data_IF_001786401724
#
_entry.id   IF_001786401724
#
_cell.length_a   1.000
_cell.length_b   1.000
_cell.length_c   1.000
_cell.angle_alpha   90.00
_cell.angle_beta   90.00
_cell.angle_gamma   90.00
#
_symmetry.space_group_name_H-M   'P 1'
#
loop_
_entity.id
_entity.type
_entity.pdbx_description
1 polymer ?
#
# COMPACT_ATOMS: atom_id res chain seq x y z
N UNK A 1 -7.32 -5.52 14.94
CA UNK A 1 -6.14 -4.49 14.79
C UNK A 1 -5.15 -4.18 13.55
N UNK A 2 -4.85 -5.09 12.91
CA UNK A 2 -4.47 -4.92 11.63
C UNK A 2 -4.71 -4.12 10.59
N UNK A 3 -6.42 -4.57 10.34
CA UNK A 3 -6.82 -3.68 9.30
C UNK A 3 -7.28 -2.44 9.63
N UNK A 4 -6.85 -2.03 10.96
CA UNK A 4 -7.44 -0.57 11.19
C UNK A 4 -5.98 0.07 11.41
N UNK A 5 -5.14 -0.83 11.68
CA UNK A 5 -3.49 -0.19 11.22
C UNK A 5 -3.54 0.43 9.49
N UNK A 6 -3.36 -0.71 8.83
CA UNK A 6 -3.39 -0.29 7.25
C UNK A 6 -4.61 0.83 6.87
N UNK A 7 -5.74 0.91 7.29
CA UNK A 7 -6.69 1.44 6.66
C UNK A 7 -6.08 2.71 7.13
N UNK A 8 -5.72 3.16 8.54
CA UNK A 8 -5.13 4.35 9.09
C UNK A 8 -3.92 5.11 7.97
N UNK A 9 -3.08 3.80 7.64
CA UNK A 9 -1.79 4.27 7.03
C UNK A 9 -2.04 4.92 5.34
N UNK A 10 -3.35 3.78 4.88
CA UNK A 10 -3.65 4.01 3.48
C UNK A 10 -4.73 5.70 3.76
N UNK A 11 -5.57 6.11 5.14
CA UNK A 11 -6.10 7.18 4.87
C UNK A 11 -4.85 8.33 4.85
N UNK A 12 -3.68 8.15 6.08
CA UNK A 12 -2.44 8.98 6.28
C UNK A 12 -1.72 9.42 4.47
N UNK A 13 -1.47 8.28 4.26
CA UNK A 13 -0.62 8.52 2.60
C UNK A 13 -1.50 9.55 1.52
N UNK A 14 -3.27 9.28 2.16
CA UNK A 14 -3.91 9.81 0.75
C UNK A 14 -3.79 11.23 1.13
N UNK A 15 -3.83 11.30 2.32
CA UNK A 15 -4.36 12.83 2.94
C UNK A 15 -3.06 13.88 2.36
N UNK A 16 -1.58 13.17 3.19
CA UNK A 16 -0.75 13.68 2.59
C UNK A 16 -0.65 14.28 1.37
N UNK A 17 -0.67 13.39 0.70
CA UNK A 17 -0.42 12.91 -0.85
C UNK A 17 -1.63 14.17 -1.55
N UNK A 18 -2.51 14.79 -0.87
CA UNK A 18 -4.26 15.59 -1.38
C UNK A 18 -3.33 17.06 -0.82
N UNK A 19 -2.69 17.03 -0.24
CA UNK A 19 -2.44 18.42 0.71
C UNK A 19 -0.98 18.77 0.06
N UNK A 20 -0.48 18.23 -0.75
CA UNK A 20 1.04 18.48 -1.35
C UNK A 20 0.90 18.81 -2.82
N UNK A 21 2.18 18.80 -3.58
CA UNK A 21 2.52 18.35 -4.86
C UNK A 21 1.70 17.45 -5.63
N UNK A 22 1.56 16.82 -4.92
CA UNK A 22 0.73 15.52 -5.63
C UNK A 22 -0.94 16.40 -5.80
N UNK A 23 -1.52 16.53 -5.40
CA UNK A 23 -2.63 16.82 -4.79
C UNK A 23 -4.15 16.93 -5.87
N UNK A 24 -3.29 17.21 -6.93
CA UNK A 24 -3.86 17.20 -8.47
C UNK A 24 -4.01 16.09 -9.46
N UNK A 25 -2.83 14.71 -8.33
CA UNK A 25 -2.45 13.76 -9.78
C UNK A 25 -2.72 12.80 -9.51
N UNK A 26 -3.97 13.01 -8.69
CA UNK A 26 -4.56 11.40 -8.09
C UNK A 26 -4.25 10.21 -7.83
N UNK A 27 -3.12 10.83 -7.10
CA UNK A 27 -2.40 9.98 -5.63
C UNK A 27 -3.30 9.46 -4.79
N UNK A 28 -3.84 8.13 -4.31
CA UNK A 28 -4.57 7.65 -3.53
C UNK A 28 -3.89 6.34 -2.93
N UNK A 29 -3.89 6.59 -1.49
CA UNK A 29 -3.99 4.77 -1.58
C UNK A 29 -5.18 4.04 -0.45
N UNK A 30 -5.09 2.27 -0.80
CA UNK A 30 -6.04 2.00 -0.27
C UNK A 30 -6.06 0.40 0.17
N UNK A 31 -6.55 -0.21 1.26
CA UNK A 31 -6.28 -1.03 1.51
C UNK A 31 -6.57 -2.59 0.91
N UNK A 32 -5.68 -3.71 0.89
CA UNK A 32 -5.41 -4.66 0.01
C UNK A 32 -5.45 -5.79 0.68
N UNK A 33 -6.19 -6.98 0.45
CA UNK A 33 -6.22 -8.07 1.31
C UNK A 33 -5.91 -9.35 0.65
N UNK A 34 -4.63 -9.95 0.76
CA UNK A 34 -4.32 -11.19 0.49
C UNK A 34 -5.17 -12.29 1.21
N UNK A 35 -5.68 -13.01 0.90
CA UNK A 35 -5.98 -14.23 1.39
C UNK A 35 -5.29 -15.74 1.12
N UNK A 36 -4.71 -16.28 1.46
CA UNK A 36 -4.23 -17.34 1.14
C UNK A 36 -4.95 -18.85 2.06
N UNK A 37 -5.59 -19.48 1.52
CA UNK A 37 -6.09 -21.10 1.89
C UNK A 37 -4.59 -21.97 1.56
N UNK A 38 -4.08 -23.24 2.02
CA UNK A 38 -3.76 -24.15 1.47
C UNK A 38 -4.61 -24.92 0.52
N UNK A 39 -4.59 -25.29 -0.61
CA UNK A 39 -5.33 -26.56 -1.43
C UNK A 39 -5.62 -27.63 -0.98
N UNK A 40 -4.57 -27.93 0.20
CA UNK A 40 -4.59 -29.43 0.80
C UNK A 40 -3.65 -29.53 1.99
N UNK A 41 -5.01 -30.58 2.82
CA UNK A 41 -4.92 -30.23 4.57
C UNK A 41 -5.46 -31.75 4.64
N UNK A 42 -4.15 -32.93 5.20
CA UNK A 42 -4.74 -33.74 5.51
C UNK A 42 -5.96 -33.73 6.00
N UNK A 43 -6.79 -35.43 6.53
CA UNK A 43 -8.11 -35.07 7.11
C UNK A 43 -7.77 -35.20 8.50
N UNK A 44 -8.56 -34.11 9.12
CA UNK A 44 -8.54 -34.20 10.42
C UNK A 44 -8.05 -32.70 11.29
N UNK A 45 -6.82 -32.12 9.83
CA UNK A 45 -6.08 -30.70 10.37
C UNK A 45 -7.34 -29.66 9.86
N UNK A 46 -7.18 -28.81 11.12
CA UNK A 46 -8.22 -27.32 10.33
C UNK A 46 -7.73 -26.88 9.36
N UNK A 47 -8.37 -25.99 8.18
CA UNK A 47 -7.65 -25.29 7.28
C UNK A 47 -7.39 -23.97 7.80
N UNK A 48 -5.78 -23.69 8.04
CA UNK A 48 -5.74 -21.96 8.06
C UNK A 48 -5.94 -21.19 7.47
N UNK A 49 -6.60 -20.26 7.59
CA UNK A 49 -6.95 -19.13 6.36
C UNK A 49 -5.70 -17.83 6.70
N UNK A 50 -4.69 -17.36 6.30
CA UNK A 50 -3.85 -16.57 6.26
C UNK A 50 -4.49 -15.54 5.64
N UNK A 51 -4.49 -14.29 6.37
CA UNK A 51 -4.90 -12.71 5.69
C UNK A 51 -3.53 -11.91 5.75
N UNK A 52 -3.22 -11.31 4.80
CA UNK A 52 -2.23 -10.58 4.46
C UNK A 52 -2.74 -9.22 3.87
N UNK A 53 -2.61 -7.91 5.01
CA UNK A 53 -3.22 -6.40 4.97
C UNK A 53 -1.41 -5.92 3.88
N UNK A 54 -2.06 -4.89 2.84
CA UNK A 54 -0.88 -4.12 2.15
C UNK A 54 -1.60 -2.75 2.17
N UNK A 55 -0.73 -2.00 1.88
CA UNK A 55 -1.46 -0.53 1.64
C UNK A 55 -0.52 -0.22 -0.16
N UNK A 56 -2.15 -0.65 -0.78
CA UNK A 56 -2.05 -0.33 -2.45
C UNK A 56 -2.00 1.55 -2.78
N UNK A 57 -0.51 1.88 -3.02
CA UNK A 57 -0.72 3.34 -3.80
C UNK A 57 -0.90 3.27 -4.99
N UNK A 58 -1.74 3.85 -5.81
CA UNK A 58 -1.93 3.95 -7.02
C UNK A 58 -2.26 5.55 -7.53
N UNK A 59 -2.10 5.93 -9.14
CA UNK A 59 -2.40 7.04 -9.27
C UNK A 59 -3.04 6.63 -10.73
N UNK A 60 -3.32 7.70 -11.73
CA UNK A 60 -3.90 7.22 -12.92
C UNK A 60 -3.68 6.00 -13.44
N UNK A 61 -1.88 5.82 -13.65
CA UNK A 61 -1.05 4.89 -14.60
C UNK A 61 -0.23 3.97 -13.92
N UNK A 62 -0.02 4.05 -12.69
CA UNK A 62 0.54 3.02 -11.82
C UNK A 62 -0.02 2.62 -10.21
N UNK A 63 0.22 1.79 -10.08
CA UNK A 63 0.25 0.80 -8.59
C UNK A 63 1.39 0.45 -8.06
N UNK A 64 1.58 0.53 -6.75
CA UNK A 64 2.09 -0.09 -5.70
C UNK A 64 1.76 -0.74 -4.13
N UNK A 65 2.18 -1.79 -4.24
CA UNK A 65 1.69 -2.34 -3.02
C UNK A 65 2.70 -2.59 -2.15
N UNK A 66 2.61 -1.74 -0.49
CA UNK A 66 3.56 -2.22 0.59
C UNK A 66 2.74 -2.59 1.63
N UNK A 67 4.14 -3.40 2.10
CA UNK A 67 3.45 -4.16 3.44
C UNK A 67 3.31 -2.67 4.76
N UNK A 68 2.60 -3.12 5.68
CA UNK A 68 2.55 -2.36 6.49
C UNK A 68 3.78 -0.98 7.41
N UNK A 69 4.97 -2.06 7.20
CA UNK A 69 5.73 -1.58 7.70
C UNK A 69 6.25 -0.57 6.47
N UNK A 70 6.89 -0.85 5.60
CA UNK A 70 7.44 0.08 4.22
C UNK A 70 6.34 1.53 4.19
N UNK A 71 4.81 0.83 4.21
CA UNK A 71 4.23 2.02 4.57
C UNK A 71 3.83 3.12 5.84
N UNK A 72 4.80 2.42 6.36
CA UNK A 72 5.04 3.56 7.87
C UNK A 72 6.15 4.36 8.01
N UNK A 73 7.36 3.61 6.79
CA UNK A 73 8.37 4.61 6.89
C UNK A 73 8.30 5.56 5.71
N UNK A 74 7.34 4.92 4.70
CA UNK A 74 6.76 6.26 3.52
C UNK A 74 6.12 7.16 4.12
N UNK A 75 5.61 6.92 5.23
CA UNK A 75 4.68 8.14 6.13
C UNK A 75 5.44 9.19 6.72
N UNK A 76 6.96 8.32 7.20
CA UNK A 76 7.68 8.93 8.15
C UNK A 76 8.73 10.26 7.28
N UNK A 77 8.67 9.69 6.42
CA UNK A 77 9.80 10.45 5.28
C UNK A 77 8.92 11.36 4.16
N UNK A 78 7.58 11.15 4.12
CA UNK A 78 6.76 11.81 3.73
C UNK A 78 6.73 13.40 3.41
N UNK A 79 7.57 13.87 2.10
CA UNK A 79 7.72 15.56 1.76
C UNK A 79 6.02 16.10 0.95
N UNK A 80 5.86 17.20 1.30
CA UNK A 80 4.92 18.17 0.95
C UNK A 80 5.21 18.59 -1.00
N UNK A 81 6.22 18.74 -0.94
CA UNK A 81 7.12 19.27 -2.38
C UNK A 81 6.58 17.66 -3.15
N UNK A 82 7.01 16.35 -3.00
CA UNK A 82 7.09 15.32 -3.61
C UNK A 82 5.15 15.54 -4.38
N UNK A 83 5.47 15.63 -5.92
CA UNK A 83 4.72 14.88 -7.02
C UNK A 83 4.17 13.52 -6.74
N UNK A 84 3.19 12.77 -7.85
CA UNK A 84 3.63 11.30 -7.70
C UNK A 84 4.58 10.63 -8.06
N UNK A 85 5.48 11.37 -9.12
CA UNK A 85 6.29 10.59 -9.57
C UNK A 85 7.62 10.56 -8.38
N UNK A 86 7.94 11.88 -7.51
CA UNK A 86 8.87 12.10 -6.22
C UNK A 86 8.20 10.42 -4.84
N UNK A 87 6.83 10.59 -5.24
CA UNK A 87 5.92 9.54 -4.00
C UNK A 87 6.39 8.04 -4.86
N UNK A 88 6.32 7.37 -5.96
CA UNK A 88 6.58 6.40 -6.52
C UNK A 88 7.83 6.37 -7.01
N UNK A 89 9.02 7.04 -6.84
CA UNK A 89 10.28 6.98 -6.86
C UNK A 89 11.19 6.66 -5.22
N UNK A 90 10.55 7.65 -4.07
CA UNK A 90 10.44 7.11 -3.32
C UNK A 90 10.04 5.59 -2.81
N UNK A 91 8.95 5.36 -2.91
CA UNK A 91 8.47 3.63 -3.18
C UNK A 91 9.53 2.61 -3.83
N UNK A 92 9.69 2.98 -5.01
CA UNK A 92 10.87 1.84 -5.71
C UNK A 92 11.96 2.09 -4.83
N UNK A 93 12.67 3.12 -4.39
CA UNK A 93 13.87 3.34 -3.06
C UNK A 93 13.44 2.55 -2.18
N UNK A 94 12.65 1.46 -1.47
CA UNK A 94 12.20 0.59 -0.75
C UNK A 94 11.82 -0.77 -1.09
N UNK A 95 12.68 -0.79 -2.79
CA UNK A 95 12.64 -2.16 -3.57
C UNK A 95 11.48 -2.52 -3.45
N UNK A 96 10.19 -1.83 -3.40
CA UNK A 96 8.79 -2.38 -4.10
C UNK A 96 8.47 -1.66 -5.32
N UNK A 97 7.86 -2.59 -6.51
CA UNK A 97 7.58 -2.74 -7.42
C UNK A 97 6.35 -1.54 -7.63
N UNK A 98 6.72 -1.07 -8.90
CA UNK A 98 5.78 -0.10 -9.20
C UNK A 98 4.89 -0.50 -10.39
N UNK A 99 3.92 -1.37 -10.37
CA UNK A 99 3.66 -1.80 -11.95
C UNK A 99 3.05 -0.50 -12.71
N UNK A 100 2.58 -0.67 -14.17
CA UNK A 100 1.27 -0.05 -15.00
C UNK A 100 -0.17 -0.50 -14.28
N UNK A 101 -0.67 0.57 -14.12
CA UNK A 101 -2.09 0.33 -13.89
C UNK A 101 -2.98 0.21 -15.58
N UNK A 102 -3.89 -1.59 -15.27
CA UNK A 102 -4.54 -1.58 -16.90
C UNK A 102 -5.40 -1.29 -16.64
#
# INVERSE_FOLDING_TARGET
MLVDDANRLATEITERASMGAAADQGVAAKVHVDKIQPGSVPRGAGRPTFTRYFVQVEDATRVAMLDLDTAGTLIDEFEQSWDADGIFDAIRARDVAVEAKQ
#
